data_IF_359853358294
#
_entry.id   IF_359853358294
#
_cell.length_a   1.000
_cell.length_b   1.000
_cell.length_c   1.000
_cell.angle_alpha   90.00
_cell.angle_beta   90.00
_cell.angle_gamma   90.00
#
_symmetry.space_group_name_H-M   'P 1'
#
loop_
_entity.id
_entity.type
_entity.pdbx_description
1 polymer ?
#
# COMPACT_ATOMS: atom_id res chain seq x y z
N UNK A 1 21.21 -31.29 52.66
CA UNK A 1 20.39 -31.20 51.69
C UNK A 1 21.05 -29.36 51.20
N UNK A 2 22.29 -29.32 50.44
CA UNK A 2 23.17 -28.17 50.00
C UNK A 2 22.56 -28.05 48.54
N UNK A 3 21.81 -27.39 47.83
CA UNK A 3 21.39 -26.82 46.63
C UNK A 3 22.86 -25.72 46.04
N UNK A 4 23.19 -25.80 45.91
CA UNK A 4 24.53 -25.30 44.65
C UNK A 4 23.75 -24.61 43.63
N UNK A 5 23.69 -23.16 44.05
CA UNK A 5 23.34 -22.31 42.98
C UNK A 5 24.80 -21.34 42.03
N UNK A 6 24.30 -22.17 40.72
CA UNK A 6 25.11 -21.94 39.89
C UNK A 6 24.78 -20.17 38.98
N UNK A 7 24.95 -18.98 39.22
CA UNK A 7 24.69 -17.86 38.67
C UNK A 7 25.66 -17.89 37.30
N UNK A 8 24.61 -17.59 36.47
CA UNK A 8 25.82 -16.85 34.84
C UNK A 8 25.80 -15.35 34.85
N UNK A 9 27.04 -15.41 34.42
CA UNK A 9 28.03 -13.57 34.27
C UNK A 9 27.50 -13.54 33.30
N UNK A 10 26.42 -12.07 32.78
CA UNK A 10 26.27 -11.68 31.30
C UNK A 10 26.70 -10.29 31.46
N UNK A 11 27.68 -9.86 30.90
CA UNK A 11 28.35 -9.01 30.49
C UNK A 11 27.30 -8.01 29.36
N UNK A 12 27.02 -6.89 29.80
CA UNK A 12 26.04 -6.47 28.77
C UNK A 12 26.65 -5.24 28.61
N UNK A 13 26.92 -4.60 26.85
CA UNK A 13 27.30 -3.26 26.52
C UNK A 13 26.75 -2.36 25.65
N UNK A 14 26.74 -1.26 25.88
CA UNK A 14 25.84 -0.17 24.35
C UNK A 14 26.61 -0.53 23.48
N UNK A 15 25.48 -0.48 22.21
CA UNK A 15 25.96 -0.53 21.18
C UNK A 15 26.07 0.99 20.85
N UNK A 16 27.08 1.42 20.93
CA UNK A 16 27.41 3.02 20.36
C UNK A 16 27.43 2.23 18.87
N UNK A 17 26.53 3.29 18.30
CA UNK A 17 26.71 3.40 16.76
C UNK A 17 26.82 5.21 16.54
N UNK A 18 27.83 5.40 16.10
CA UNK A 18 28.61 6.62 15.48
C UNK A 18 27.90 6.91 14.18
N UNK A 19 27.41 6.54 13.37
CA UNK A 19 27.01 6.66 12.04
C UNK A 19 25.64 6.67 11.64
N UNK A 20 24.79 7.12 10.64
CA UNK A 20 23.49 6.70 10.52
C UNK A 20 23.55 5.61 9.81
N UNK A 21 22.58 4.76 10.36
CA UNK A 21 22.42 3.55 9.78
C UNK A 21 21.62 3.12 8.75
N UNK A 22 20.99 4.03 8.83
CA UNK A 22 19.93 4.17 7.50
C UNK A 22 20.21 5.74 6.52
N UNK A 23 20.45 5.76 5.02
CA UNK A 23 20.37 6.70 4.52
C UNK A 23 19.25 6.61 3.40
N UNK A 24 18.53 7.56 3.66
CA UNK A 24 17.47 7.48 2.92
C UNK A 24 17.87 8.57 1.83
N UNK A 25 18.21 7.81 0.41
CA UNK A 25 18.72 8.85 -0.71
C UNK A 25 17.58 9.29 -1.37
N UNK A 26 17.45 10.58 -1.36
CA UNK A 26 16.23 11.48 -1.77
C UNK A 26 16.27 11.11 -3.10
N UNK A 27 15.51 10.17 -3.48
CA UNK A 27 14.86 9.96 -4.96
C UNK A 27 15.24 11.24 -5.63
N UNK A 28 16.39 11.20 -6.58
CA UNK A 28 15.47 12.53 -7.77
C UNK A 28 14.46 12.26 -8.37
N UNK A 29 13.61 13.06 -7.99
CA UNK A 29 12.28 13.04 -8.75
C UNK A 29 12.27 12.23 -10.59
N UNK A 30 12.76 11.13 -10.54
CA UNK A 30 12.25 10.60 -11.87
C UNK A 30 10.96 10.24 -12.04
N UNK A 31 10.33 11.54 -12.53
CA UNK A 31 8.80 11.92 -12.99
C UNK A 31 9.22 10.51 -13.82
N UNK A 32 8.51 9.34 -14.14
CA UNK A 32 8.36 8.72 -15.04
C UNK A 32 8.08 9.40 -16.45
N UNK A 33 8.76 9.49 -17.41
CA UNK A 33 8.16 9.98 -18.50
C UNK A 33 7.36 9.23 -19.42
N UNK A 34 5.95 9.17 -18.74
CA UNK A 34 4.52 8.51 -19.08
C UNK A 34 4.55 9.29 -20.65
N UNK A 35 5.22 10.44 -20.98
CA UNK A 35 4.31 10.43 -22.52
C UNK A 35 5.31 9.69 -23.50
N UNK A 36 5.84 8.86 -22.79
CA UNK A 36 6.37 8.06 -24.01
C UNK A 36 5.21 6.71 -24.10
N UNK A 37 4.46 6.60 -22.94
CA UNK A 37 3.43 5.60 -23.40
C UNK A 37 2.21 6.07 -24.19
N UNK A 38 1.63 5.04 -25.06
CA UNK A 38 0.97 4.98 -25.54
C UNK A 38 -0.74 5.03 -25.17
N UNK A 39 -1.76 6.11 -25.49
CA UNK A 39 -2.68 6.69 -24.79
C UNK A 39 -3.42 5.21 -24.66
N UNK A 40 -3.97 5.71 -23.54
CA UNK A 40 -4.97 4.48 -22.40
C UNK A 40 -5.75 4.03 -23.40
N UNK A 41 -6.37 2.44 -23.50
CA UNK A 41 -6.86 2.18 -24.56
C UNK A 41 -8.58 2.44 -23.46
N UNK A 42 -8.44 2.15 -22.46
CA UNK A 42 -9.54 2.78 -21.66
C UNK A 42 -9.47 3.65 -20.20
N UNK A 43 -9.49 4.27 -19.83
CA UNK A 43 -10.03 4.55 -18.59
C UNK A 43 -11.21 5.05 -17.54
N UNK A 44 -11.02 5.00 -16.15
CA UNK A 44 -12.40 4.87 -15.50
C UNK A 44 -11.52 6.35 -14.99
N UNK A 45 -13.08 7.31 -15.10
CA UNK A 45 -12.57 8.39 -14.46
C UNK A 45 -13.38 8.33 -13.08
N UNK A 46 -11.78 9.32 -12.06
CA UNK A 46 -11.87 9.10 -10.53
C UNK A 46 -11.81 10.26 -10.19
N UNK A 47 -12.42 11.19 -10.94
CA UNK A 47 -12.25 13.06 -10.76
C UNK A 47 -12.54 13.06 -9.04
N UNK A 48 -13.88 12.80 -8.55
CA UNK A 48 -14.92 12.46 -7.55
C UNK A 48 -14.04 12.19 -6.78
N UNK A 49 -12.86 11.80 -6.65
CA UNK A 49 -12.36 11.29 -5.17
C UNK A 49 -10.57 11.70 -5.42
N UNK A 50 -10.27 12.16 -4.31
CA UNK A 50 -9.06 13.04 -4.32
C UNK A 50 -7.99 11.55 -4.02
N UNK A 51 -8.49 10.56 -3.94
CA UNK A 51 -7.18 9.15 -3.66
C UNK A 51 -8.48 7.68 -3.73
N UNK A 52 -8.51 7.63 -4.98
CA UNK A 52 -10.00 6.35 -5.57
C UNK A 52 -8.93 5.07 -4.80
N UNK A 53 -9.34 4.94 -3.64
CA UNK A 53 -9.13 3.25 -2.81
C UNK A 53 -9.17 1.55 -4.14
N UNK A 54 -8.77 1.35 -4.20
CA UNK A 54 -8.84 0.40 -5.25
C UNK A 54 -8.02 -0.99 -4.23
N UNK A 55 -8.17 -2.09 -5.05
CA UNK A 55 -7.88 -3.20 -4.99
C UNK A 55 -8.08 -4.63 -6.25
N UNK A 56 -7.06 -5.08 -6.47
CA UNK A 56 -7.17 -5.54 -8.30
C UNK A 56 -6.04 -6.91 -7.96
N UNK A 57 -6.97 -7.70 -8.80
CA UNK A 57 -6.32 -8.94 -9.35
C UNK A 57 -6.15 -9.75 -10.37
N UNK A 58 -5.68 -10.75 -10.72
CA UNK A 58 -5.17 -11.40 -12.26
C UNK A 58 -6.84 -11.24 -13.11
N UNK A 59 -7.81 -10.88 -12.99
CA UNK A 59 -8.77 -11.00 -13.72
C UNK A 59 -9.98 -9.94 -12.85
N UNK A 60 -9.61 -9.03 -12.19
CA UNK A 60 -10.84 -8.26 -11.28
C UNK A 60 -9.99 -6.59 -10.53
N UNK A 61 -11.19 -5.96 -11.12
CA UNK A 61 -10.44 -4.32 -10.00
C UNK A 61 -11.63 -4.08 -9.52
N UNK A 62 -10.90 -4.04 -8.07
CA UNK A 62 -12.66 -3.86 -7.17
C UNK A 62 -11.99 -1.93 -6.62
N UNK A 63 -13.20 -1.16 -7.21
CA UNK A 63 -12.74 0.50 -6.59
C UNK A 63 -14.28 1.02 -6.24
N UNK A 64 -13.13 1.93 -5.21
CA UNK A 64 -14.47 2.63 -3.96
C UNK A 64 -14.65 4.26 -4.86
N UNK A 65 -15.70 3.93 -5.15
CA UNK A 65 -16.91 5.41 -6.07
C UNK A 65 -17.79 5.94 -4.75
N UNK A 66 -17.23 6.35 -3.34
CA UNK A 66 -18.63 6.57 -3.11
C UNK A 66 -19.43 7.44 -3.65
N UNK A 67 -20.80 7.10 -2.69
CA UNK A 67 -21.24 5.68 -1.89
C UNK A 67 -21.23 4.67 -2.58
N UNK A 68 -20.57 3.97 -3.42
CA UNK A 68 -20.81 3.02 -4.16
C UNK A 68 -19.15 1.89 -4.43
N UNK A 69 -19.21 0.63 -3.79
CA UNK A 69 -17.96 0.13 -4.35
C UNK A 69 -18.33 -0.62 -5.67
N UNK A 70 -17.74 -0.25 -6.62
CA UNK A 70 -17.67 -1.04 -8.17
C UNK A 70 -17.02 -2.02 -8.12
N UNK A 71 -17.00 -3.10 -8.81
CA UNK A 71 -16.32 -4.40 -9.55
C UNK A 71 -16.08 -4.33 -11.21
N UNK A 72 -14.54 -4.17 -11.35
CA UNK A 72 -14.78 -4.01 -12.89
C UNK A 72 -13.69 -5.48 -13.63
N UNK A 73 -14.12 -6.01 -14.67
CA UNK A 73 -13.49 -6.68 -15.54
C UNK A 73 -12.25 -6.02 -16.01
N UNK A 74 -10.86 -6.86 -16.65
CA UNK A 74 -10.41 -6.52 -17.21
C UNK A 74 -10.25 -5.62 -18.46
N UNK A 75 -11.09 -5.35 -18.70
CA UNK A 75 -11.40 -4.57 -19.82
C UNK A 75 -11.72 -3.38 -19.53
N UNK A 76 -12.02 -3.21 -18.27
CA UNK A 76 -12.55 -1.97 -17.32
C UNK A 76 -14.13 -1.73 -17.43
N UNK A 77 -14.86 -2.93 -17.71
CA UNK A 77 -16.35 -2.82 -17.77
C UNK A 77 -16.75 -3.24 -16.49
N UNK A 78 -17.75 -2.51 -15.62
CA UNK A 78 -18.87 -2.54 -14.86
C UNK A 78 -19.23 -3.49 -14.74
N UNK A 79 -19.03 -4.68 -13.78
CA UNK A 79 -19.50 -5.96 -13.77
C UNK A 79 -20.97 -6.03 -12.07
N UNK A 80 -20.14 -4.86 -11.39
CA UNK A 80 -21.48 -4.93 -9.96
C UNK A 80 -21.50 -3.73 -9.88
N UNK A 81 -22.31 -3.20 -9.16
CA UNK A 81 -22.38 -2.11 -8.54
C UNK A 81 -23.22 -2.42 -6.83
N UNK A 82 -22.58 -2.11 -5.97
CA UNK A 82 -23.25 -2.30 -4.99
C UNK A 82 -23.07 -0.71 -3.96
N UNK A 83 -23.77 0.08 -3.41
CA UNK A 83 -24.09 0.91 -2.12
C UNK A 83 -23.44 0.37 -0.86
N UNK A 84 -22.13 1.23 -0.52
CA UNK A 84 -21.72 1.16 0.47
C UNK A 84 -22.09 1.75 1.33
N UNK A 85 -22.64 1.51 2.84
CA UNK A 85 -23.50 2.33 3.08
C UNK A 85 -22.82 2.18 4.16
N UNK A 86 -21.31 2.37 5.02
CA UNK A 86 -20.08 2.71 5.70
C UNK A 86 -19.40 3.93 5.45
N UNK A 87 -18.67 4.31 6.20
CA UNK A 87 -17.77 5.63 6.51
C UNK A 87 -16.21 5.34 4.85
N UNK A 88 -15.74 6.28 4.52
CA UNK A 88 -14.79 5.87 3.40
C UNK A 88 -13.73 4.88 3.53
N UNK A 89 -13.79 4.25 2.64
CA UNK A 89 -12.45 2.85 3.00
C UNK A 89 -11.14 3.66 2.80
N UNK A 90 -10.48 3.96 4.18
CA UNK A 90 -9.45 4.29 3.88
C UNK A 90 -8.01 3.91 3.30
N UNK A 91 -8.03 2.36 2.74
CA UNK A 91 -6.98 2.14 2.29
C UNK A 91 -7.56 0.91 1.67
N UNK A 92 -7.24 -0.11 0.46
CA UNK A 92 -7.49 -1.03 0.16
C UNK A 92 -6.28 -2.03 -0.56
N UNK A 93 -6.03 -3.03 -0.14
CA UNK A 93 -4.44 -3.97 -1.00
C UNK A 93 -5.32 -4.94 -1.83
#
# INVERSE_FOLDING_TARGET
NQFEEHGILVDVYPLIINQNLVYIEESTSNELDISTLSSPYRSIDCSNNDWPVLASNNQFLILDQYPNLCLFNKELTLLKQTSWEYDRIPDMC
#
